data_IF_380589876411
#
_entry.id   IF_380589876411
#
_cell.length_a   1.000
_cell.length_b   1.000
_cell.length_c   1.000
_cell.angle_alpha   90.00
_cell.angle_beta   90.00
_cell.angle_gamma   90.00
#
_symmetry.space_group_name_H-M   'P 1'
#
loop_
_entity.id
_entity.type
_entity.pdbx_description
1 polymer ?
#
# COMPACT_ATOMS: atom_id res chain seq x y z
N UNK A 1 -38.14 -19.76 -15.62
CA UNK A 1 -37.83 -18.39 -14.90
C UNK A 1 -35.86 -18.55 -15.81
N UNK A 2 -35.89 -17.47 -16.91
CA UNK A 2 -34.97 -17.36 -17.40
C UNK A 2 -34.15 -16.44 -16.67
N UNK A 3 -33.04 -16.68 -15.80
CA UNK A 3 -31.72 -15.74 -15.26
C UNK A 3 -30.96 -15.58 -16.26
N UNK A 4 -31.18 -14.50 -16.49
CA UNK A 4 -30.37 -14.00 -18.34
C UNK A 4 -29.32 -13.75 -17.87
N UNK A 5 -28.48 -14.07 -18.78
CA UNK A 5 -26.87 -14.65 -18.17
C UNK A 5 -26.33 -13.51 -18.47
N UNK A 6 -26.34 -12.25 -18.77
CA UNK A 6 -26.09 -10.83 -18.02
C UNK A 6 -26.49 -10.69 -16.80
N UNK A 7 -27.40 -10.68 -16.32
CA UNK A 7 -27.72 -10.75 -14.56
C UNK A 7 -26.68 -11.36 -13.63
N UNK A 8 -26.68 -12.77 -14.26
CA UNK A 8 -25.34 -13.78 -13.42
C UNK A 8 -24.01 -12.93 -13.65
N UNK A 9 -23.71 -12.83 -14.21
CA UNK A 9 -22.32 -11.94 -14.68
C UNK A 9 -22.02 -10.38 -13.73
N UNK A 10 -23.04 -9.59 -13.94
CA UNK A 10 -23.33 -8.99 -13.03
C UNK A 10 -23.20 -9.10 -11.58
N UNK A 11 -24.15 -10.36 -11.43
CA UNK A 11 -24.26 -10.88 -9.56
C UNK A 11 -22.33 -11.12 -9.59
N UNK A 12 -21.86 -12.27 -10.39
CA UNK A 12 -20.44 -12.30 -9.85
C UNK A 12 -19.85 -11.38 -10.06
N UNK A 13 -19.52 -10.26 -10.80
CA UNK A 13 -18.43 -9.06 -10.70
C UNK A 13 -18.82 -8.53 -8.92
N UNK A 14 -20.19 -8.48 -8.91
CA UNK A 14 -20.20 -7.96 -7.54
C UNK A 14 -19.93 -8.79 -6.39
N UNK A 15 -20.19 -9.97 -6.64
CA UNK A 15 -19.68 -10.70 -5.56
C UNK A 15 -17.87 -11.25 -5.60
N UNK A 16 -17.50 -11.10 -6.68
CA UNK A 16 -15.75 -10.69 -6.50
C UNK A 16 -15.03 -9.55 -6.18
N UNK A 17 -16.02 -8.16 -5.85
CA UNK A 17 -15.55 -7.08 -5.63
C UNK A 17 -16.11 -7.19 -3.75
N UNK A 18 -17.13 -7.75 -3.57
CA UNK A 18 -17.14 -8.14 -1.97
C UNK A 18 -16.41 -8.95 -1.70
N UNK A 19 -15.72 -9.92 -2.19
CA UNK A 19 -14.70 -10.81 -1.68
C UNK A 19 -13.52 -10.14 -1.78
N UNK A 20 -13.11 -9.51 -2.80
CA UNK A 20 -11.89 -8.62 -2.56
C UNK A 20 -12.18 -7.98 -1.24
N UNK A 21 -13.21 -6.70 -1.20
CA UNK A 21 -13.14 -5.70 -0.16
C UNK A 21 -13.48 -7.17 1.27
N UNK A 22 -13.93 -7.86 1.17
CA UNK A 22 -13.88 -8.69 2.39
C UNK A 22 -12.19 -9.33 2.65
N UNK A 23 -11.37 -9.66 2.07
CA UNK A 23 -10.18 -10.39 2.05
C UNK A 23 -9.10 -8.34 2.37
N UNK A 24 -9.66 -7.49 2.45
CA UNK A 24 -9.02 -6.45 2.55
C UNK A 24 -9.37 -6.21 3.42
N UNK A 25 -10.37 -6.19 3.81
CA UNK A 25 -10.83 -5.97 5.50
C UNK A 25 -9.93 -7.08 6.62
N UNK A 26 -9.91 -8.39 6.69
CA UNK A 26 -9.28 -9.62 6.93
C UNK A 26 -7.51 -9.06 6.86
N UNK A 27 -6.92 -8.64 5.77
CA UNK A 27 -5.66 -8.36 5.99
C UNK A 27 -5.45 -7.05 6.67
N UNK A 28 -6.23 -6.24 6.62
CA UNK A 28 -6.14 -5.22 7.61
C UNK A 28 -6.51 -5.61 8.92
N UNK A 29 -7.41 -6.29 9.54
CA UNK A 29 -7.17 -6.52 10.58
C UNK A 29 -6.41 -7.63 11.26
N UNK A 30 -5.83 -8.56 10.22
CA UNK A 30 -4.20 -9.09 10.79
C UNK A 30 -3.19 -7.84 10.68
N UNK A 31 -3.11 -7.09 10.38
CA UNK A 31 -1.86 -6.59 10.34
C UNK A 31 -2.47 -5.40 11.44
N UNK A 32 -3.51 -5.42 12.09
CA UNK A 32 -3.66 -4.10 13.18
C UNK A 32 -3.32 -5.28 14.43
N UNK A 33 -4.07 -6.45 14.51
CA UNK A 33 -3.68 -7.42 15.35
C UNK A 33 -1.68 -8.06 15.94
N UNK A 34 -1.14 -7.87 14.09
CA UNK A 34 0.24 -8.38 13.92
C UNK A 34 0.84 -7.10 14.82
N UNK A 35 0.48 -6.16 14.29
CA UNK A 35 1.03 -4.31 15.33
C UNK A 35 1.15 -4.80 16.71
N UNK A 36 0.05 -4.85 17.23
CA UNK A 36 -0.54 -5.10 18.72
C UNK A 36 0.66 -6.30 19.35
N UNK A 37 0.31 -7.51 18.85
CA UNK A 37 1.60 -8.50 18.61
C UNK A 37 2.79 -7.74 19.22
N UNK A 38 3.40 -7.76 17.87
CA UNK A 38 4.75 -7.33 17.82
C UNK A 38 5.20 -6.19 19.23
N UNK A 39 4.54 -5.42 19.50
CA UNK A 39 4.70 -4.47 20.52
C UNK A 39 4.78 -5.13 21.97
N UNK A 40 3.53 -6.21 22.18
CA UNK A 40 3.26 -6.78 23.39
C UNK A 40 4.29 -8.12 23.88
N UNK A 41 4.92 -8.42 22.95
CA UNK A 41 5.91 -9.48 23.01
C UNK A 41 5.46 -11.39 23.51
N UNK A 42 5.17 -11.91 22.58
CA UNK A 42 5.37 -13.41 23.22
C UNK A 42 5.37 -14.28 22.11
N UNK A 43 6.81 -14.43 22.10
CA UNK A 43 6.84 -15.42 20.44
C UNK A 43 7.69 -16.66 21.21
N UNK A 44 6.93 -17.88 21.55
CA UNK A 44 7.16 -18.86 21.71
C UNK A 44 7.32 -19.84 20.66
N UNK A 45 7.07 -19.09 19.38
CA UNK A 45 7.95 -19.82 17.83
C UNK A 45 9.00 -18.93 17.49
N UNK A 46 10.20 -19.48 17.55
CA UNK A 46 11.32 -18.73 17.07
C UNK A 46 11.27 -18.14 15.43
N UNK A 47 10.62 -18.61 14.64
CA UNK A 47 10.27 -18.18 13.71
C UNK A 47 9.35 -16.18 13.09
N UNK A 48 8.36 -16.74 14.58
CA UNK A 48 8.07 -15.63 14.75
C UNK A 48 8.35 -14.47 15.45
N UNK A 49 9.44 -14.66 16.72
CA UNK A 49 10.35 -13.76 16.41
C UNK A 49 11.28 -13.36 15.85
N UNK A 50 12.11 -14.20 14.35
CA UNK A 50 12.41 -12.76 13.88
C UNK A 50 11.37 -11.81 12.90
N UNK A 51 10.33 -12.80 12.85
CA UNK A 51 9.48 -11.49 12.27
C UNK A 51 9.44 -10.28 13.13
N UNK A 52 9.16 -10.67 14.20
CA UNK A 52 8.53 -9.28 15.33
C UNK A 52 10.18 -8.45 15.58
N UNK A 53 10.96 -9.04 15.37
CA UNK A 53 12.37 -8.07 15.24
C UNK A 53 12.63 -7.73 14.42
N UNK A 54 12.15 -7.97 12.95
CA UNK A 54 12.10 -7.15 11.85
C UNK A 54 11.31 -6.16 11.46
N UNK A 55 9.45 -6.40 12.08
CA UNK A 55 8.77 -5.47 12.60
C UNK A 55 9.23 -4.29 12.95
N UNK A 56 9.34 -4.48 14.49
CA UNK A 56 10.66 -3.51 15.29
C UNK A 56 11.40 -2.88 14.81
N UNK A 57 12.91 -3.70 13.70
CA UNK A 57 13.12 -2.86 13.02
C UNK A 57 12.85 -1.78 11.84
N UNK A 58 12.09 -2.02 11.45
CA UNK A 58 10.99 -1.69 10.57
C UNK A 58 10.43 -0.04 10.81
N UNK A 59 9.97 -0.25 12.11
CA UNK A 59 9.16 0.75 12.69
C UNK A 59 10.04 1.65 13.12
N UNK A 60 11.09 1.42 13.95
CA UNK A 60 12.23 2.21 13.87
C UNK A 60 12.76 2.90 13.02
N UNK A 61 13.04 2.12 11.76
CA UNK A 61 13.16 3.08 10.29
C UNK A 61 12.48 3.96 10.13
N UNK A 62 11.14 3.55 10.15
CA UNK A 62 10.09 4.26 9.95
C UNK A 62 9.83 5.32 10.46
N UNK A 63 10.20 5.64 12.36
CA UNK A 63 10.20 6.70 13.01
C UNK A 63 11.18 7.54 12.58
N UNK A 64 12.65 7.11 12.12
CA UNK A 64 14.02 7.76 11.81
C UNK A 64 13.50 8.75 10.99
N UNK A 65 13.20 8.24 9.93
CA UNK A 65 12.61 9.04 8.65
C UNK A 65 11.72 9.94 8.98
N UNK A 66 10.52 9.59 9.86
CA UNK A 66 9.29 10.81 10.38
C UNK A 66 10.35 12.04 10.95
N UNK A 67 11.72 11.78 12.03
CA UNK A 67 12.21 12.55 12.53
C UNK A 67 12.90 13.70 11.46
N UNK A 68 13.32 12.64 10.52
CA UNK A 68 14.49 13.33 9.73
C UNK A 68 13.35 14.52 9.17
N UNK A 69 12.42 14.38 8.38
CA UNK A 69 11.03 15.36 8.14
C UNK A 69 11.04 16.45 8.82
N UNK A 70 10.61 15.73 10.19
CA UNK A 70 10.75 17.04 11.11
C UNK A 70 12.08 17.81 10.93
N UNK A 71 12.94 17.12 10.98
CA UNK A 71 14.38 18.45 11.14
C UNK A 71 14.76 19.10 9.69
N UNK A 72 14.23 18.33 8.89
CA UNK A 72 14.61 18.80 7.88
C UNK A 72 13.21 20.41 7.31
N UNK A 73 12.09 20.23 8.09
CA UNK A 73 11.24 21.40 8.16
C UNK A 73 11.57 22.22 9.00
N UNK A 74 12.39 21.97 10.05
CA UNK A 74 13.20 23.26 11.28
C UNK A 74 14.17 24.00 10.20
N UNK A 75 15.21 22.95 9.77
CA UNK A 75 15.72 23.72 8.13
C UNK A 75 15.62 24.56 7.42
N UNK A 76 14.77 23.94 7.19
CA UNK A 76 13.49 24.96 6.11
C UNK A 76 13.12 26.17 6.55
N UNK A 77 12.63 26.07 7.75
CA UNK A 77 12.18 27.51 8.52
C UNK A 77 13.60 28.16 8.07
N UNK A 78 14.10 28.22 9.45
CA UNK A 78 15.26 28.33 9.28
C UNK A 78 16.26 29.43 8.07
N UNK A 79 15.84 28.77 7.13
CA UNK A 79 16.66 29.27 5.65
C UNK A 79 15.47 30.37 5.29
N UNK A 80 14.22 29.76 5.32
CA UNK A 80 13.65 31.04 4.58
C UNK A 80 13.18 32.30 5.28
N UNK A 81 13.90 32.32 6.90
CA UNK A 81 13.77 33.55 8.05
C UNK A 81 14.77 33.94 7.15
N UNK A 82 15.74 33.65 7.00
CA UNK A 82 17.43 34.44 6.34
C UNK A 82 17.83 34.41 4.85
N UNK A 83 16.49 34.27 4.03
CA UNK A 83 16.49 34.20 2.94
C UNK A 83 15.81 35.78 2.20
N UNK A 84 16.57 36.20 1.62
CA UNK A 84 15.68 37.49 0.62
C UNK A 84 14.17 36.79 0.27
N UNK A 85 13.45 37.92 0.20
CA UNK A 85 11.55 37.51 -0.20
C UNK A 85 11.63 36.83 -1.60
N UNK A 86 12.60 37.55 -2.63
CA UNK A 86 12.34 36.91 -4.06
C UNK A 86 13.46 34.85 -4.15
N UNK A 87 13.80 34.47 -3.01
CA UNK A 87 14.40 33.57 -2.86
C UNK A 87 13.77 32.35 -2.04
N UNK A 88 12.36 32.99 -1.19
CA UNK A 88 11.57 32.09 -0.41
C UNK A 88 10.77 31.27 -1.43
N UNK A 89 10.57 31.25 -2.60
CA UNK A 89 9.86 30.07 -3.12
C UNK A 89 10.75 28.98 -3.62
N UNK A 90 12.11 29.44 -3.42
CA UNK A 90 12.74 28.42 -3.66
C UNK A 90 13.39 27.15 -2.84
N UNK A 91 13.57 27.90 -1.58
CA UNK A 91 13.52 27.49 -0.81
C UNK A 91 12.65 26.26 0.14
N UNK A 92 11.06 26.81 -0.11
CA UNK A 92 9.93 26.31 -0.24
C UNK A 92 9.78 24.84 -1.05
N UNK A 93 10.17 25.09 -2.54
CA UNK A 93 10.09 24.48 -3.55
C UNK A 93 11.30 23.11 -3.30
N UNK A 94 12.91 23.47 -2.89
CA UNK A 94 13.51 22.62 -1.98
C UNK A 94 13.36 21.56 -0.92
N UNK A 95 12.28 22.34 -0.01
CA UNK A 95 11.91 21.28 1.36
C UNK A 95 10.47 20.64 0.68
N UNK A 96 9.61 20.88 -0.35
CA UNK A 96 8.59 19.76 -1.15
C UNK A 96 9.38 18.99 -1.63
N UNK A 97 10.42 19.01 -2.67
CA UNK A 97 10.78 17.68 -3.16
C UNK A 97 11.48 16.73 -2.01
N UNK A 98 12.53 17.73 -1.10
CA UNK A 98 13.04 16.75 0.02
C UNK A 98 12.03 15.68 0.70
N UNK A 99 10.94 16.66 1.04
CA UNK A 99 10.00 16.06 2.10
C UNK A 99 9.17 14.55 1.20
N UNK A 100 8.41 15.15 -0.24
CA UNK A 100 8.25 14.02 -1.34
C UNK A 100 8.97 12.76 -1.29
N UNK A 101 10.82 13.03 -1.40
CA UNK A 101 11.70 11.50 -1.43
C UNK A 101 11.55 11.17 0.48
N UNK A 102 11.36 11.81 1.15
CA UNK A 102 11.24 11.10 2.26
C UNK A 102 10.24 10.50 2.56
N UNK A 103 8.68 11.13 2.09
CA UNK A 103 7.15 10.50 1.93
C UNK A 103 7.05 9.33 1.25
N UNK A 104 7.78 9.30 -0.22
CA UNK A 104 8.14 8.10 -0.87
C UNK A 104 9.12 6.94 0.03
N UNK A 105 9.86 6.98 0.99
CA UNK A 105 10.70 6.38 1.09
C UNK A 105 10.17 5.67 2.34
N UNK A 106 9.12 6.41 3.39
CA UNK A 106 8.38 6.03 4.11
C UNK A 106 7.07 5.02 3.80
N UNK A 107 6.87 5.79 2.83
CA UNK A 107 5.74 4.30 1.70
C UNK A 107 6.06 3.26 1.44
N UNK A 108 7.47 3.18 1.29
CA UNK A 108 8.11 1.83 0.68
C UNK A 108 8.42 0.96 2.14
N UNK A 109 8.53 1.80 3.00
CA UNK A 109 8.67 0.72 4.07
C UNK A 109 7.75 0.27 4.85
N UNK A 110 6.58 1.26 5.17
CA UNK A 110 5.44 0.40 5.27
C UNK A 110 5.02 -0.44 4.64
N UNK A 111 4.99 -0.35 3.15
CA UNK A 111 4.59 -1.40 2.34
C UNK A 111 5.11 -2.47 2.43
N UNK A 112 6.96 -2.70 2.84
CA UNK A 112 7.26 -3.83 3.44
C UNK A 112 6.94 -4.22 4.84
N UNK A 113 6.58 -3.44 5.34
CA UNK A 113 5.87 -3.97 6.99
C UNK A 113 4.59 -4.90 6.63
N UNK A 114 3.80 -4.67 5.98
CA UNK A 114 2.35 -4.87 5.79
C UNK A 114 2.04 -6.68 5.79
N UNK A 115 3.43 -7.19 4.69
CA UNK A 115 3.34 -8.93 4.59
C UNK A 115 4.00 -9.45 6.27
N UNK A 116 5.08 -8.89 6.94
CA UNK A 116 4.91 -9.79 7.78
C UNK A 116 4.22 -9.34 9.20
N UNK A 117 3.79 -8.12 9.29
CA UNK A 117 2.27 -8.00 10.28
C UNK A 117 1.47 -8.56 9.83
N UNK A 118 0.95 -9.14 8.50
CA UNK A 118 -0.05 -9.83 8.37
C UNK A 118 0.21 -11.29 9.22
N UNK A 119 1.17 -11.85 8.69
CA UNK A 119 1.89 -13.43 9.03
C UNK A 119 1.75 -13.44 10.73
N UNK A 120 2.57 -12.03 11.58
CA UNK A 120 2.27 -12.03 12.95
C UNK A 120 0.57 -11.89 13.81
N UNK A 121 0.07 -11.54 12.83
CA UNK A 121 -1.54 -11.20 13.03
C UNK A 121 -2.21 -12.83 13.26
N UNK A 122 -1.89 -13.05 12.02
CA UNK A 122 -2.21 -14.55 11.78
C UNK A 122 -1.81 -15.56 12.95
N UNK A 123 -0.78 -15.84 13.19
CA UNK A 123 0.30 -16.39 14.31
C UNK A 123 -0.82 -15.72 15.48
N UNK A 124 -0.41 -14.90 16.10
CA UNK A 124 -1.16 -14.35 17.18
C UNK A 124 -2.86 -14.67 17.44
N UNK A 125 -3.58 -14.33 16.06
CA UNK A 125 -5.03 -14.78 16.14
C UNK A 125 -5.29 -16.63 16.81
N UNK A 126 -4.62 -17.28 16.45
CA UNK A 126 -4.96 -18.64 16.61
C UNK A 126 -4.34 -18.72 18.21
N UNK A 127 -3.75 -18.01 19.21
CA UNK A 127 -2.73 -18.43 20.61
C UNK A 127 -4.08 -17.36 21.34
N UNK A 128 -4.59 -18.48 22.34
CA UNK A 128 -5.59 -18.09 23.19
C UNK A 128 -4.96 -16.71 24.44
N UNK A 129 -3.23 -16.51 24.37
CA UNK A 129 -3.07 -14.95 25.37
C UNK A 129 -3.21 -14.08 24.15
N UNK A 130 -3.26 -14.05 23.16
CA UNK A 130 -3.69 -13.10 22.02
C UNK A 130 -4.78 -12.42 22.52
N UNK A 131 -6.07 -13.17 22.65
CA UNK A 131 -7.39 -13.04 22.85
C UNK A 131 -7.13 -12.40 24.52
N UNK A 132 -6.46 -12.69 25.30
CA UNK A 132 -6.22 -11.77 26.44
C UNK A 132 -5.93 -10.53 26.78
N UNK A 133 -5.01 -10.46 25.28
CA UNK A 133 -4.05 -8.79 25.64
C UNK A 133 -4.79 -8.08 24.70
N UNK A 134 -5.44 -8.53 23.30
CA UNK A 134 -5.97 -7.93 22.25
C UNK A 134 -7.07 -7.97 22.15
N UNK A 135 -8.22 -8.30 23.26
CA UNK A 135 -9.97 -8.93 22.83
C UNK A 135 -10.19 -8.21 21.72
N UNK A 136 -10.35 -6.93 21.44
CA UNK A 136 -11.70 -6.25 20.23
C UNK A 136 -10.65 -6.79 19.01
N UNK A 137 -9.10 -6.87 18.73
CA UNK A 137 -8.51 -6.61 17.31
C UNK A 137 -9.02 -7.96 17.12
N UNK A 138 -8.41 -9.17 17.86
CA UNK A 138 -9.02 -10.64 17.68
C UNK A 138 -10.28 -11.07 17.50
N UNK A 139 -10.86 -10.24 17.82
CA UNK A 139 -12.59 -10.42 17.61
C UNK A 139 -13.03 -9.46 15.89
N UNK A 140 -12.22 -8.68 15.99
CA UNK A 140 -11.94 -7.86 14.69
C UNK A 140 -11.88 -8.87 13.24
N UNK A 141 -10.90 -9.73 13.39
CA UNK A 141 -10.06 -10.62 12.84
C UNK A 141 -11.17 -11.73 12.62
N UNK A 142 -11.64 -12.39 13.68
CA UNK A 142 -12.70 -13.27 13.68
C UNK A 142 -13.81 -12.87 13.25
N UNK A 143 -14.63 -11.76 13.28
CA UNK A 143 -15.33 -11.42 12.57
C UNK A 143 -15.23 -11.09 10.71
N UNK A 144 -14.03 -10.41 10.61
CA UNK A 144 -13.63 -10.49 9.17
C UNK A 144 -13.28 -11.81 8.47
N UNK A 145 -12.72 -12.93 8.82
CA UNK A 145 -12.90 -14.09 8.69
C UNK A 145 -14.60 -14.91 8.64
N UNK A 146 -15.29 -14.62 9.41
CA UNK A 146 -16.67 -14.70 9.58
C UNK A 146 -17.33 -14.58 8.24
N UNK A 147 -17.16 -13.08 8.02
CA UNK A 147 -17.76 -12.51 6.68
C UNK A 147 -17.35 -12.94 5.50
N UNK A 148 -16.24 -13.09 5.38
CA UNK A 148 -15.53 -13.93 3.77
C UNK A 148 -15.91 -15.17 3.93
N UNK A 149 -15.67 -15.99 5.14
CA UNK A 149 -16.50 -17.48 5.13
C UNK A 149 -17.91 -17.63 4.08
N UNK A 150 -18.90 -16.43 5.36
CA UNK A 150 -20.44 -16.29 4.22
C UNK A 150 -20.31 -16.56 3.39
N UNK A 151 -19.84 -15.44 2.76
CA UNK A 151 -19.18 -15.16 0.94
C UNK A 151 -18.90 -15.82 0.18
N UNK A 152 -18.21 -16.67 0.51
CA UNK A 152 -17.88 -17.85 -0.13
C UNK A 152 -18.36 -18.69 -0.08
N UNK A 153 -19.10 -19.34 0.78
CA UNK A 153 -20.42 -20.00 0.81
C UNK A 153 -21.48 -19.62 -0.18
N UNK A 154 -21.72 -18.44 0.09
CA UNK A 154 -23.05 -17.71 -0.65
C UNK A 154 -22.65 -17.71 -2.61
N UNK A 155 -21.23 -17.58 -2.04
CA UNK A 155 -20.34 -17.59 -3.99
C UNK A 155 -20.82 -18.91 -4.15
N UNK A 156 -20.30 -20.18 -3.56
CA UNK A 156 -20.46 -21.52 -4.06
C UNK A 156 -22.19 -22.04 -4.55
N UNK A 157 -23.24 -21.89 -3.49
CA UNK A 157 -24.46 -21.55 -3.55
C UNK A 157 -24.82 -21.33 -4.72
N UNK A 158 -24.60 -19.91 -5.14
CA UNK A 158 -25.05 -19.05 -6.61
C UNK A 158 -24.21 -19.63 -7.95
N UNK A 159 -22.72 -20.00 -7.76
CA UNK A 159 -22.29 -20.42 -8.97
C UNK A 159 -22.67 -22.32 -8.92
N UNK A 160 -22.82 -22.99 -8.23
CA UNK A 160 -23.36 -24.19 -8.35
C UNK A 160 -24.12 -24.66 -9.72
N UNK A 161 -24.99 -24.16 -10.01
CA UNK A 161 -25.93 -24.46 -10.77
C UNK A 161 -25.24 -24.09 -12.44
N UNK A 162 -24.02 -23.16 -12.22
CA UNK A 162 -22.96 -23.04 -13.55
C UNK A 162 -21.78 -23.74 -13.42
N UNK A 163 -21.90 -24.72 -12.48
CA UNK A 163 -20.59 -25.44 -12.48
C UNK A 163 -19.56 -24.57 -12.07
N UNK A 164 -19.89 -23.35 -11.17
CA UNK A 164 -18.40 -23.18 -10.44
C UNK A 164 -18.24 -21.58 -10.89
N UNK A 165 -18.22 -21.15 -12.40
CA UNK A 165 -18.22 -19.95 -12.76
C UNK A 165 -19.54 -19.38 -13.83
N UNK A 166 -20.07 -18.55 -13.34
CA UNK A 166 -20.86 -17.54 -14.65
C UNK A 166 -20.51 -17.29 -15.51
N UNK A 167 -18.88 -16.77 -15.68
CA UNK A 167 -18.60 -16.29 -16.81
C UNK A 167 -18.22 -17.45 -17.97
N UNK A 168 -17.93 -17.17 -18.94
CA UNK A 168 -17.79 -18.43 -19.75
C UNK A 168 -16.37 -18.62 -20.04
N UNK A 169 -16.00 -19.69 -19.59
CA UNK A 169 -14.67 -20.58 -20.07
C UNK A 169 -13.88 -20.02 -20.75
N UNK A 170 -13.71 -19.11 -21.74
CA UNK A 170 -13.11 -18.00 -22.46
C UNK A 170 -12.52 -16.83 -21.60
N UNK A 171 -13.24 -16.27 -20.48
CA UNK A 171 -12.85 -14.94 -20.01
C UNK A 171 -12.25 -14.46 -19.41
N UNK A 172 -11.39 -16.16 -18.04
CA UNK A 172 -10.31 -15.85 -18.19
C UNK A 172 -8.88 -15.75 -19.08
N UNK A 173 -9.11 -16.50 -19.90
CA UNK A 173 -8.01 -16.38 -20.86
C UNK A 173 -7.97 -14.60 -21.42
N UNK A 174 -9.11 -13.93 -21.55
CA UNK A 174 -8.85 -12.54 -21.79
C UNK A 174 -8.53 -11.69 -20.93
N UNK A 175 -8.65 -11.74 -19.52
CA UNK A 175 -7.73 -11.00 -18.76
C UNK A 175 -6.13 -11.46 -18.76
N UNK A 176 -5.88 -12.43 -19.03
CA UNK A 176 -4.14 -12.93 -19.52
C UNK A 176 -3.78 -11.87 -20.19
N UNK A 177 -4.62 -11.85 -21.22
CA UNK A 177 -4.36 -11.26 -22.43
C UNK A 177 -4.26 -9.77 -22.19
N UNK A 178 -4.73 -9.21 -21.48
CA UNK A 178 -5.63 -7.71 -21.25
C UNK A 178 -4.02 -6.77 -20.55
N UNK A 179 -3.80 -7.93 -19.26
CA UNK A 179 -2.56 -7.95 -18.44
C UNK A 179 -1.49 -7.96 -19.17
N UNK A 180 -1.17 -8.46 -20.89
CA UNK A 180 0.28 -8.31 -21.23
C UNK A 180 0.13 -7.28 -21.87
N UNK A 181 -1.09 -6.97 -22.48
CA UNK A 181 -1.45 -5.66 -23.50
C UNK A 181 -1.46 -4.33 -22.39
N UNK A 182 -1.42 -4.47 -21.88
CA UNK A 182 -1.63 -3.20 -20.62
C UNK A 182 0.20 -2.66 -20.15
N UNK A 183 0.32 -4.30 -19.93
CA UNK A 183 1.91 -4.15 -19.76
C UNK A 183 2.76 -3.99 -20.82
N UNK A 184 2.26 -4.09 -22.01
CA UNK A 184 3.57 -4.06 -23.52
C UNK A 184 3.11 -2.13 -23.97
N UNK A 185 1.92 -2.36 -23.65
CA UNK A 185 0.82 -0.51 -23.52
C UNK A 185 2.22 0.71 -22.75
N UNK A 186 2.51 -0.21 -21.31
CA UNK A 186 2.85 0.37 -20.45
C UNK A 186 4.58 0.73 -20.99
N UNK A 187 5.03 -0.57 -21.18
CA UNK A 187 6.66 -0.42 -21.47
C UNK A 187 6.64 0.63 -22.70
N UNK A 188 5.65 1.04 -24.10
CA UNK A 188 5.76 1.65 -25.05
C UNK A 188 5.44 3.22 -24.40
N UNK A 189 4.83 3.44 -23.06
CA UNK A 189 4.89 4.85 -23.15
C UNK A 189 6.18 4.91 -22.23
N UNK A 190 6.41 4.02 -21.46
CA UNK A 190 7.88 4.44 -20.48
C UNK A 190 9.04 5.45 -21.65
N UNK A 191 9.56 5.34 -22.38
CA UNK A 191 10.53 5.49 -23.48
C UNK A 191 9.83 6.96 -24.07
N UNK A 192 8.48 7.42 -23.26
CA UNK A 192 8.10 8.35 -24.44
C UNK A 192 7.96 9.40 -23.21
N UNK A 193 7.96 9.53 -21.61
CA UNK A 193 8.02 10.01 -20.45
C UNK A 193 8.94 10.31 -20.21
N UNK A 194 10.16 9.07 -20.16
CA UNK A 194 11.45 9.46 -19.55
C UNK A 194 12.08 10.19 -19.86
N UNK A 195 11.96 11.07 -21.54
CA UNK A 195 12.94 11.68 -21.91
C UNK A 195 12.63 12.98 -21.81
N UNK A 196 11.42 13.15 -21.83
CA UNK A 196 10.96 14.87 -21.87
C UNK A 196 11.15 15.20 -20.07
N UNK A 197 11.27 14.66 -19.04
CA UNK A 197 11.59 14.61 -17.80
C UNK A 197 13.13 14.93 -17.30
N UNK A 198 14.11 14.70 -18.32
CA UNK A 198 15.42 15.26 -18.39
C UNK A 198 15.44 16.95 -19.52
N UNK A 199 14.73 16.59 -20.14
CA UNK A 199 14.88 18.16 -21.14
C UNK A 199 14.37 19.22 -20.00
N UNK A 200 12.92 18.84 -19.00
CA UNK A 200 12.12 19.91 -18.56
C UNK A 200 13.37 19.88 -17.39
N UNK A 201 14.06 19.50 -16.66
CA UNK A 201 14.87 19.33 -15.51
C UNK A 201 16.53 20.34 -16.26
N UNK A 202 16.41 19.67 -17.44
CA UNK A 202 17.43 20.32 -18.38
C UNK A 202 17.43 21.70 -18.25
N UNK A 203 16.22 21.92 -18.64
CA UNK A 203 15.68 23.29 -19.38
C UNK A 203 15.74 24.18 -17.73
N UNK A 204 15.08 23.94 -16.76
CA UNK A 204 15.12 24.71 -15.21
C UNK A 204 16.59 24.58 -14.86
N UNK A 205 17.46 23.83 -15.38
CA UNK A 205 18.72 24.18 -14.20
C UNK A 205 19.50 25.14 -15.66
N UNK A 206 18.91 24.87 -16.62
CA UNK A 206 19.70 25.87 -17.34
C UNK A 206 19.04 27.50 -17.46
N UNK A 207 17.73 27.52 -17.69
CA UNK A 207 17.07 28.73 -16.90
C UNK A 207 17.94 29.29 -15.75
N UNK A 208 18.20 28.48 -14.87
CA UNK A 208 18.26 29.00 -13.44
C UNK A 208 20.12 29.61 -12.97
N UNK A 209 21.13 29.05 -14.46
CA UNK A 209 22.26 29.27 -14.63
C UNK A 209 22.30 30.68 -15.23
N UNK A 210 21.52 30.89 -16.25
CA UNK A 210 21.22 31.83 -17.30
C UNK A 210 20.53 33.43 -16.37
N UNK A 211 20.07 33.16 -15.37
CA UNK A 211 19.10 34.00 -14.54
C UNK A 211 20.51 34.58 -13.04
N UNK A 212 21.44 33.31 -12.96
CA UNK A 212 21.92 33.73 -11.78
C UNK A 212 23.78 34.67 -12.59
N UNK A 213 23.93 34.60 -13.89
CA UNK A 213 25.01 35.30 -14.25
C UNK A 213 24.84 36.41 -15.90
N UNK A 214 23.21 36.72 -15.58
CA UNK A 214 22.93 38.02 -16.55
C UNK A 214 22.54 39.47 -15.31
N UNK A 215 23.04 39.60 -14.32
CA UNK A 215 23.06 40.28 -12.83
C UNK A 215 24.15 40.63 -12.80
N UNK A 216 25.35 40.79 -13.04
CA UNK A 216 26.48 41.63 -12.90
C UNK A 216 26.76 41.92 -13.53
#
# INVERSE_FOLDING_TARGET
>A
MHFDRLSAILHQLRLDLREQNARHKERRALRVLGQAAALTGSPDDYNVLELVTGVRQGHHSVDALSRETTASLEADRADYIASAAWMRPVVVLRGLCTRAVLRHRIMLERRALGTPEEAIGAAAANQPLAFARHPDQVKSVVDARAELRRLLEERKRLLEPFGGSALPNWFPHLHRESTVLGRALWLQFKPNVLPRGSALAGLAVGWWLANTYTDS
#
